data_IF_526732747348
#
_entry.id   IF_526732747348
#
_cell.length_a   1.000
_cell.length_b   1.000
_cell.length_c   1.000
_cell.angle_alpha   90.00
_cell.angle_beta   90.00
_cell.angle_gamma   90.00
#
_symmetry.space_group_name_H-M   'P 1'
#
loop_
_entity.id
_entity.type
_entity.pdbx_description
1 polymer ?
#
# COMPACT_ATOMS: atom_id res chain seq x y z
N UNK A 1 14.65 16.05 -22.58
CA UNK A 1 15.29 14.34 -22.71
C UNK A 1 16.09 13.69 -21.40
N UNK A 2 16.79 14.51 -20.45
CA UNK A 2 17.32 14.38 -19.13
C UNK A 2 16.12 13.14 -17.80
N UNK A 3 14.68 13.48 -18.24
CA UNK A 3 14.34 12.61 -17.60
C UNK A 3 13.76 11.25 -17.96
N UNK A 4 13.83 11.17 -19.01
CA UNK A 4 13.76 9.43 -19.94
C UNK A 4 15.10 8.97 -19.57
N UNK A 5 16.00 9.46 -19.30
CA UNK A 5 17.43 8.77 -19.36
C UNK A 5 17.65 8.60 -18.11
N UNK A 6 16.85 9.47 -16.30
CA UNK A 6 17.28 9.29 -15.26
C UNK A 6 15.92 8.04 -15.11
N UNK A 7 14.86 7.73 -15.53
CA UNK A 7 14.13 6.99 -15.42
C UNK A 7 14.81 5.36 -15.62
N UNK A 8 14.92 5.50 -16.90
CA UNK A 8 15.69 4.30 -17.53
C UNK A 8 16.64 3.84 -16.24
N UNK A 9 17.45 4.41 -15.72
CA UNK A 9 18.88 4.24 -15.14
C UNK A 9 18.16 4.18 -13.58
N UNK A 10 17.15 4.40 -13.12
CA UNK A 10 16.10 3.83 -11.98
C UNK A 10 16.04 2.53 -12.14
N UNK A 11 15.41 2.27 -13.45
CA UNK A 11 14.27 1.08 -13.98
C UNK A 11 15.91 -0.47 -14.32
N UNK A 12 17.11 -0.03 -14.29
CA UNK A 12 18.19 -0.67 -15.07
C UNK A 12 18.90 -1.12 -13.43
N UNK A 13 18.53 -0.42 -11.94
CA UNK A 13 19.05 -0.22 -11.15
C UNK A 13 17.93 -1.06 -10.00
N UNK A 14 16.81 -0.62 -10.03
CA UNK A 14 15.83 -1.23 -8.72
C UNK A 14 14.87 -1.59 -9.20
N UNK A 15 14.29 -2.38 -10.51
CA UNK A 15 13.61 -2.99 -11.10
C UNK A 15 13.40 -4.87 -10.62
N UNK A 16 12.78 -5.44 -9.99
CA UNK A 16 12.79 -6.40 -9.19
C UNK A 16 11.68 -7.30 -9.84
N UNK A 17 11.15 -8.45 -10.73
CA UNK A 17 10.15 -8.64 -10.88
C UNK A 17 9.42 -9.96 -9.69
N UNK A 18 10.36 -9.99 -8.72
CA UNK A 18 10.42 -11.12 -7.86
C UNK A 18 9.06 -10.50 -6.58
N UNK A 19 8.73 -11.48 -6.02
CA UNK A 19 7.46 -11.22 -4.39
C UNK A 19 7.67 -10.26 -3.88
N UNK A 20 9.42 -9.73 -3.35
CA UNK A 20 9.59 -8.67 -2.41
C UNK A 20 10.53 -7.57 -3.60
N UNK A 21 10.79 -7.80 -4.91
CA UNK A 21 10.98 -6.96 -5.98
C UNK A 21 10.10 -5.43 -6.14
N UNK A 22 11.19 -4.94 -6.69
CA UNK A 22 10.04 -3.17 -6.56
C UNK A 22 9.50 -3.50 -8.18
N UNK A 23 8.60 -3.36 -8.59
CA UNK A 23 7.88 -3.42 -9.73
C UNK A 23 8.27 -1.65 -9.98
N UNK A 24 7.87 -1.73 -11.74
CA UNK A 24 7.98 -0.38 -12.50
C UNK A 24 7.11 0.80 -12.23
N UNK A 25 5.63 0.44 -11.99
CA UNK A 25 4.53 1.11 -10.98
C UNK A 25 4.94 1.97 -9.77
N UNK A 26 5.91 1.28 -9.48
CA UNK A 26 6.43 2.05 -8.01
C UNK A 26 7.47 3.02 -7.98
N UNK A 27 8.64 2.35 -9.30
CA UNK A 27 9.17 3.67 -9.98
C UNK A 27 8.91 4.44 -9.71
N UNK A 28 8.16 4.60 -11.12
CA UNK A 28 7.30 5.48 -11.56
C UNK A 28 6.67 6.57 -10.54
N UNK A 29 5.82 5.93 -9.61
CA UNK A 29 5.37 6.93 -8.68
C UNK A 29 5.99 7.15 -7.29
N UNK A 30 6.95 6.63 -7.31
CA UNK A 30 8.48 7.37 -6.54
C UNK A 30 8.45 8.47 -7.09
N UNK A 31 8.94 8.49 -8.24
CA UNK A 31 9.83 9.20 -9.02
C UNK A 31 8.83 10.95 -9.33
N UNK A 32 7.76 10.56 -9.92
CA UNK A 32 6.28 11.56 -10.15
C UNK A 32 6.81 12.22 -8.36
N UNK A 33 6.23 11.53 -7.40
CA UNK A 33 5.99 12.06 -5.87
C UNK A 33 7.20 12.80 -5.98
N UNK A 34 8.58 13.16 -6.15
CA UNK A 34 9.16 13.52 -6.01
C UNK A 34 9.87 14.95 -7.08
N UNK A 35 8.64 14.75 -7.96
CA UNK A 35 8.62 15.93 -8.84
C UNK A 35 10.03 15.54 -9.90
N UNK A 36 10.17 14.36 -10.01
CA UNK A 36 11.06 14.27 -10.99
C UNK A 36 12.08 14.11 -10.18
N UNK A 37 12.58 14.39 -9.44
CA UNK A 37 14.25 14.67 -8.65
C UNK A 37 14.71 13.16 -8.60
N UNK A 38 15.82 13.02 -9.45
CA UNK A 38 16.60 11.80 -9.88
C UNK A 38 17.19 11.42 -8.87
N UNK A 39 18.02 12.23 -7.86
CA UNK A 39 19.03 11.71 -6.33
C UNK A 39 18.12 11.45 -5.33
N UNK A 40 16.85 12.51 -5.21
CA UNK A 40 15.96 11.68 -4.12
C UNK A 40 15.40 11.08 -4.04
N UNK A 41 14.82 10.01 -5.40
CA UNK A 41 14.00 8.85 -5.26
C UNK A 41 15.33 7.84 -5.34
N UNK A 42 16.47 8.57 -6.11
CA UNK A 42 17.26 7.23 -6.18
C UNK A 42 17.66 6.57 -4.57
N UNK A 43 18.14 7.53 -3.61
CA UNK A 43 18.26 7.27 -2.28
C UNK A 43 17.35 6.75 -1.63
N UNK A 44 15.80 7.16 -2.08
CA UNK A 44 14.19 6.38 -1.59
C UNK A 44 14.59 5.11 -2.34
N UNK A 45 14.80 4.57 -2.88
CA UNK A 45 14.85 3.42 -4.06
C UNK A 45 16.01 2.27 -3.40
N UNK A 46 16.51 3.17 -2.96
CA UNK A 46 18.36 2.20 -2.05
C UNK A 46 17.59 2.05 -0.74
N UNK A 47 17.07 2.78 0.13
CA UNK A 47 16.54 2.38 1.22
C UNK A 47 15.38 1.45 1.10
N UNK A 48 13.96 1.67 0.31
CA UNK A 48 13.39 0.67 0.17
C UNK A 48 13.71 -0.84 -0.23
N UNK A 49 14.61 -0.90 -1.10
CA UNK A 49 15.38 -2.26 -1.45
C UNK A 49 15.83 -3.00 -0.03
N UNK A 50 16.71 -1.97 0.65
CA UNK A 50 17.42 -2.39 2.02
C UNK A 50 16.14 -3.05 2.55
N UNK A 51 15.18 -2.14 2.88
CA UNK A 51 14.08 -2.78 3.59
C UNK A 51 13.28 -4.17 3.15
N UNK A 52 13.01 -3.69 1.83
CA UNK A 52 12.25 -4.91 1.30
C UNK A 52 13.36 -6.52 1.44
N UNK A 53 14.33 -5.99 1.73
CA UNK A 53 15.20 -7.41 1.93
C UNK A 53 15.39 -7.78 3.39
N UNK A 54 15.42 -6.88 4.29
CA UNK A 54 14.87 -7.17 5.76
C UNK A 54 13.81 -7.72 6.18
N UNK A 55 12.65 -7.47 5.25
CA UNK A 55 11.76 -8.05 5.44
C UNK A 55 11.51 -9.44 4.84
N UNK A 56 11.85 -9.74 3.68
CA UNK A 56 12.12 -11.12 3.25
C UNK A 56 13.10 -12.04 4.34
N UNK A 57 14.39 -11.61 5.05
CA UNK A 57 14.48 -12.25 6.05
C UNK A 57 13.97 -12.60 7.32
N UNK A 58 13.02 -11.65 7.50
CA UNK A 58 12.19 -12.05 8.89
C UNK A 58 11.36 -12.94 8.20
N UNK A 59 10.29 -12.73 7.02
CA UNK A 59 9.86 -13.54 6.41
C UNK A 59 10.18 -15.28 6.49
N UNK A 60 11.41 -15.39 6.38
CA UNK A 60 12.23 -16.44 6.11
C UNK A 60 12.17 -16.79 7.59
N UNK A 61 12.85 -16.27 8.32
CA UNK A 61 13.16 -16.76 9.78
C UNK A 61 11.71 -16.74 10.31
N UNK A 62 10.47 -16.43 10.17
CA UNK A 62 9.43 -16.72 10.78
C UNK A 62 8.72 -18.21 10.72
N UNK A 63 9.42 -19.06 9.24
CA UNK A 63 9.02 -20.06 8.97
C UNK A 63 9.53 -21.03 10.19
N UNK A 64 10.86 -21.13 10.63
CA UNK A 64 11.23 -22.08 11.65
C UNK A 64 10.41 -22.06 13.20
N UNK A 65 9.62 -21.16 13.42
CA UNK A 65 9.39 -20.56 14.85
C UNK A 65 8.04 -21.80 14.89
N UNK A 66 7.94 -22.60 15.76
CA UNK A 66 7.00 -23.34 16.75
C UNK A 66 6.12 -22.51 17.63
N UNK A 67 5.17 -22.47 16.96
CA UNK A 67 3.87 -22.45 17.92
C UNK A 67 3.67 -23.47 18.81
N UNK A 68 3.08 -23.36 19.97
CA UNK A 68 3.25 -22.12 21.15
C UNK A 68 4.79 -21.75 21.64
N UNK A 69 5.92 -22.53 21.50
CA UNK A 69 7.18 -22.32 22.31
C UNK A 69 7.69 -21.29 21.98
N UNK A 70 7.63 -21.00 20.66
CA UNK A 70 7.65 -19.91 20.18
C UNK A 70 7.43 -18.15 19.97
N UNK A 71 5.85 -18.52 20.55
CA UNK A 71 4.98 -17.39 20.20
C UNK A 71 5.50 -15.50 20.61
N UNK A 72 6.51 -15.81 21.60
CA UNK A 72 6.87 -14.01 21.86
C UNK A 72 7.77 -13.46 21.02
N UNK A 73 8.98 -14.77 20.20
CA UNK A 73 9.57 -14.72 18.86
C UNK A 73 8.96 -14.57 17.65
N UNK A 74 7.54 -15.05 17.83
CA UNK A 74 6.93 -14.83 16.21
C UNK A 74 6.24 -13.61 16.34
N UNK A 75 5.52 -13.20 17.90
CA UNK A 75 5.09 -11.93 17.76
C UNK A 75 6.24 -10.61 17.38
N UNK A 76 7.03 -10.28 18.01
CA UNK A 76 8.44 -9.64 18.16
C UNK A 76 8.50 -9.48 16.20
N UNK A 77 9.08 -10.58 15.81
CA UNK A 77 9.33 -10.79 14.33
C UNK A 77 8.06 -10.36 13.26
N UNK A 78 6.72 -10.68 14.52
CA UNK A 78 5.61 -9.84 12.73
C UNK A 78 5.55 -8.37 12.94
N UNK A 79 5.62 -7.93 13.97
CA UNK A 79 5.51 -6.42 14.85
C UNK A 79 7.14 -6.01 13.91
N UNK A 80 8.20 -6.40 13.94
CA UNK A 80 9.34 -6.00 13.03
C UNK A 80 8.65 -5.95 11.75
N UNK A 81 8.53 -6.87 11.32
CA UNK A 81 7.58 -7.02 9.46
C UNK A 81 6.72 -5.66 9.35
N UNK A 82 5.88 -5.64 10.58
CA UNK A 82 5.10 -3.87 10.30
C UNK A 82 5.16 -2.47 10.26
N UNK A 83 6.17 -2.85 10.93
CA UNK A 83 7.25 -1.31 11.17
C UNK A 83 7.91 -1.18 9.96
N UNK A 84 8.82 -2.12 9.51
CA UNK A 84 9.47 -1.86 8.40
C UNK A 84 8.45 -1.91 7.15
N UNK A 85 7.15 -2.22 6.87
CA UNK A 85 6.00 -2.09 6.15
C UNK A 85 5.55 -0.94 6.17
N UNK A 86 5.06 0.24 7.53
CA UNK A 86 5.07 1.50 7.52
C UNK A 86 6.03 1.94 7.14
N UNK A 87 7.09 2.00 7.49
CA UNK A 87 8.45 2.61 6.85
C UNK A 87 8.39 3.23 5.62
N UNK A 88 8.20 1.73 4.80
CA UNK A 88 8.22 2.04 3.26
C UNK A 88 6.84 2.61 2.57
N UNK A 89 5.94 3.10 3.61
CA UNK A 89 5.20 3.73 3.12
C UNK A 89 5.01 5.56 3.72
N UNK A 90 6.30 5.88 4.67
CA UNK A 90 6.50 6.84 5.31
C UNK A 90 6.36 8.15 4.88
N UNK A 91 7.00 8.46 3.39
CA UNK A 91 6.97 9.28 2.72
C UNK A 91 5.53 9.40 2.10
N UNK A 92 4.84 8.87 1.98
CA UNK A 92 3.85 9.20 0.62
C UNK A 92 2.33 9.36 2.39
N UNK A 93 2.98 8.87 3.70
CA UNK A 93 2.04 9.31 4.55
C UNK A 93 2.16 10.76 5.07
N UNK A 94 3.20 11.20 4.60
CA UNK A 94 3.86 12.44 4.98
C UNK A 94 3.13 13.76 3.93
N UNK A 95 3.12 13.11 2.56
CA UNK A 95 2.43 13.66 1.59
C UNK A 95 1.21 13.98 1.92
N UNK A 96 0.54 13.01 2.79
CA UNK A 96 -1.51 13.58 2.76
C UNK A 96 -1.23 15.09 3.41
N UNK A 97 -0.05 15.73 3.77
CA UNK A 97 -0.41 16.99 4.53
C UNK A 97 -0.57 18.20 3.13
N UNK A 98 0.39 17.76 2.22
CA UNK A 98 0.90 18.37 1.36
C UNK A 98 -0.29 18.50 0.31
N UNK A 99 -1.14 18.69 0.21
CA UNK A 99 -2.15 18.15 -0.71
C UNK A 99 -1.68 18.19 -2.11
N UNK A 100 -0.77 17.35 -2.31
CA UNK A 100 0.27 17.25 -3.89
C UNK A 100 0.63 15.35 -3.40
N UNK A 101 0.12 14.27 -4.03
CA UNK A 101 -0.20 14.07 -5.46
C UNK A 101 -2.22 13.57 -5.37
N UNK A 102 -2.34 14.19 -6.74
CA UNK A 102 -3.74 13.39 -6.73
C UNK A 102 -4.35 12.49 -6.73
N UNK A 103 -3.48 11.19 -6.35
CA UNK A 103 -3.32 10.04 -5.79
C UNK A 103 -2.19 9.11 -4.73
N UNK A 104 -3.12 8.91 -3.73
CA UNK A 104 -1.91 8.64 -2.76
C UNK A 104 -1.84 6.80 -2.70
N UNK A 105 -0.94 6.34 -2.99
CA UNK A 105 -0.95 4.94 -3.39
C UNK A 105 0.12 4.26 -1.92
N UNK A 106 -0.56 3.59 -1.43
CA UNK A 106 -0.11 2.61 -0.12
C UNK A 106 -0.08 1.57 -0.49
N UNK A 107 1.70 0.57 -0.20
CA UNK A 107 1.83 -0.64 -0.74
C UNK A 107 1.45 -1.50 0.73
N UNK A 108 0.16 -2.36 1.31
CA UNK A 108 -0.16 -3.13 2.29
C UNK A 108 0.68 -4.10 2.47
N UNK A 109 1.70 -4.57 1.25
CA UNK A 109 2.71 -5.99 1.53
C UNK A 109 3.52 -5.62 2.45
N UNK A 110 3.55 -7.17 3.01
CA UNK A 110 4.16 -6.72 4.29
C UNK A 110 3.27 -6.73 5.46
N UNK A 111 2.49 -6.44 5.82
CA UNK A 111 1.67 -6.45 7.04
C UNK A 111 0.82 -7.68 7.41
N UNK A 112 0.69 -7.62 8.76
CA UNK A 112 -0.13 -8.43 9.03
C UNK A 112 -1.54 -8.23 8.75
N UNK A 113 -2.53 -8.84 8.74
CA UNK A 113 -3.87 -8.68 7.88
C UNK A 113 -4.69 -7.34 9.29
N UNK A 114 -4.38 -7.60 10.44
CA UNK A 114 -4.47 -6.83 11.81
C UNK A 114 -3.81 -5.52 11.43
N UNK A 115 -2.55 -5.23 11.04
CA UNK A 115 -1.72 -4.00 11.22
C UNK A 115 -2.16 -3.28 10.15
N UNK A 116 -2.61 -4.14 8.63
CA UNK A 116 -2.38 -3.55 7.81
C UNK A 116 -4.61 -2.54 7.86
N UNK A 117 -5.20 -3.21 8.41
CA UNK A 117 -6.37 -2.88 8.83
C UNK A 117 -6.29 -1.56 9.93
N UNK A 118 -5.01 -0.89 10.61
CA UNK A 118 -4.85 -0.24 11.91
C UNK A 118 -4.12 0.83 11.08
N UNK A 119 -3.10 0.22 10.25
CA UNK A 119 -2.51 1.73 9.25
C UNK A 119 -3.64 2.38 8.37
N UNK A 120 -4.36 1.60 7.75
CA UNK A 120 -5.91 1.95 6.68
C UNK A 120 -6.46 3.08 7.40
N UNK A 121 -6.71 3.00 9.22
CA UNK A 121 -7.32 4.04 9.77
C UNK A 121 -6.47 5.12 10.46
N UNK A 122 -5.09 4.77 10.48
CA UNK A 122 -4.49 5.99 10.92
C UNK A 122 -4.20 7.24 9.58
N UNK A 123 -4.13 6.39 7.86
CA UNK A 123 -4.24 7.56 6.67
C UNK A 123 -5.52 7.74 6.59
N UNK A 124 -6.51 7.45 7.71
CA UNK A 124 -8.06 7.46 7.27
C UNK A 124 -8.21 9.06 7.94
N UNK A 125 -7.74 8.75 9.73
CA UNK A 125 -7.60 9.75 10.52
C UNK A 125 -7.05 11.04 9.79
N UNK A 126 -5.29 10.72 8.96
CA UNK A 126 -4.55 12.18 8.50
C UNK A 126 -5.17 12.35 7.71
N UNK A 127 -5.83 12.27 6.98
CA UNK A 127 -6.63 12.20 5.52
C UNK A 127 -8.16 13.54 6.19
N UNK A 128 -8.41 12.78 7.20
CA UNK A 128 -9.64 13.65 7.80
C UNK A 128 -9.38 15.03 8.84
N UNK A 129 -7.92 15.11 9.16
CA UNK A 129 -7.49 16.26 9.65
C UNK A 129 -6.51 17.73 9.05
N UNK A 130 -6.44 16.62 7.38
CA UNK A 130 -5.82 18.00 6.69
C UNK A 130 -7.25 18.73 6.07
N UNK A 131 -6.69 20.14 6.59
CA UNK A 131 -7.66 21.02 6.29
C UNK A 131 -7.82 21.57 4.96
N UNK A 132 -7.35 21.28 3.76
CA UNK A 132 -7.68 22.06 2.51
C UNK A 132 -7.69 20.98 1.82
N UNK A 133 -7.05 19.24 2.20
CA UNK A 133 -6.82 17.98 1.04
C UNK A 133 -8.08 17.53 0.22
N UNK A 134 -9.09 17.84 1.41
CA UNK A 134 -11.01 17.57 0.93
C UNK A 134 -11.61 19.22 0.85
N UNK A 135 -11.12 19.95 0.73
CA UNK A 135 -12.21 21.31 0.67
C UNK A 135 -12.74 21.43 -0.69
N UNK A 136 -12.14 20.63 -2.00
CA UNK A 136 -12.44 21.43 -3.13
C UNK A 136 -12.65 20.29 -3.98
N UNK A 137 -12.12 19.01 -3.67
CA UNK A 137 -12.56 18.15 -4.64
C UNK A 137 -12.63 16.79 -3.60
N UNK A 138 -13.20 15.15 -3.98
CA UNK A 138 -13.05 14.13 -3.60
C UNK A 138 -11.44 13.55 -4.03
N UNK A 139 -10.80 12.56 -3.05
CA UNK A 139 -10.05 11.86 -4.05
C UNK A 139 -9.95 10.06 -3.72
N UNK A 140 -9.52 9.66 -4.18
CA UNK A 140 -8.94 8.16 -4.55
C UNK A 140 -7.99 8.19 -3.82
N UNK A 141 -7.18 6.79 -2.92
CA UNK A 141 -6.39 6.10 -2.27
C UNK A 141 -6.47 4.89 -2.56
N UNK A 142 -5.41 4.35 -3.36
CA UNK A 142 -4.80 3.32 -2.97
C UNK A 142 -4.21 2.14 -2.48
N UNK A 143 -4.96 0.89 -2.07
CA UNK A 143 -4.32 0.57 -0.96
C UNK A 143 -3.60 -0.87 -2.17
N UNK A 144 -2.50 -1.30 -2.08
CA UNK A 144 -2.16 -2.38 -2.83
C UNK A 144 -2.04 -3.77 -1.74
N UNK A 145 -2.89 -4.59 -2.30
CA UNK A 145 -2.96 -5.59 -1.07
C UNK A 145 -2.34 -7.06 -1.82
N UNK A 146 -1.83 -6.78 -3.19
CA UNK A 146 -1.36 -7.88 -3.80
C UNK A 146 -2.13 -9.00 -4.11
N UNK A 147 -1.19 -9.04 -5.42
CA UNK A 147 -2.46 -10.27 -6.09
C UNK A 147 -2.18 -12.03 -5.89
N UNK A 148 -3.86 -12.11 -5.61
CA UNK A 148 -3.88 -13.74 -4.97
C UNK A 148 -3.59 -14.72 -6.69
N UNK A 149 -2.46 -15.33 -6.50
CA UNK A 149 -1.98 -16.20 -7.23
C UNK A 149 -3.20 -17.14 -7.31
N UNK A 150 -3.77 -17.14 -8.56
CA UNK A 150 -4.58 -17.80 -9.27
C UNK A 150 -4.31 -19.29 -9.55
N UNK A 151 -4.09 -19.99 -8.49
CA UNK A 151 -3.18 -21.35 -8.99
C UNK A 151 -3.69 -21.64 -10.22
N UNK A 152 -2.96 -22.15 -11.18
CA UNK A 152 -2.91 -22.62 -12.54
C UNK A 152 -3.86 -23.58 -12.30
N UNK A 153 -5.15 -24.47 -12.74
CA UNK A 153 -6.02 -25.25 -12.67
C UNK A 153 -5.11 -26.52 -13.30
N UNK A 154 -4.67 -27.08 -11.99
CA UNK A 154 -4.80 -28.57 -11.96
C UNK A 154 -5.94 -29.20 -11.63
N UNK A 155 -6.30 -30.20 -12.20
CA UNK A 155 -7.18 -31.12 -12.59
C UNK A 155 -8.34 -31.52 -10.92
N UNK A 156 -9.74 -31.29 -11.04
CA UNK A 156 -10.25 -31.74 -9.87
C UNK A 156 -9.55 -33.00 -8.88
N UNK A 157 -8.85 -32.41 -7.85
CA UNK A 157 -10.05 -33.15 -6.48
C UNK A 157 -10.09 -32.45 -5.24
N UNK A 158 -11.45 -32.87 -5.09
CA UNK A 158 -11.62 -32.45 -3.52
C UNK A 158 -10.89 -31.79 -2.37
N UNK A 159 -10.75 -30.81 -2.58
CA UNK A 159 -10.03 -30.28 -1.03
C UNK A 159 -11.31 -28.75 -0.62
N UNK A 160 -11.99 -28.92 0.09
CA UNK A 160 -12.55 -28.32 0.74
C UNK A 160 -11.91 -27.48 1.53
N UNK A 161 -11.89 -25.86 1.40
CA UNK A 161 -10.55 -24.92 2.29
C UNK A 161 -9.18 -24.89 1.74
N UNK A 162 -9.17 -24.39 0.39
CA UNK A 162 -8.60 -23.64 -0.01
C UNK A 162 -7.80 -22.57 0.81
N UNK A 163 -7.37 -22.36 1.86
CA UNK A 163 -7.12 -21.45 2.62
C UNK A 163 -6.68 -20.10 2.12
N UNK A 164 -7.35 -19.12 2.70
CA UNK A 164 -7.49 -17.97 1.83
C UNK A 164 -5.97 -17.17 1.84
N UNK A 165 -5.08 -16.62 0.76
CA UNK A 165 -4.20 -15.91 1.21
C UNK A 165 -4.35 -15.20 2.08
N UNK A 166 -2.79 -14.43 2.54
CA UNK A 166 -2.71 -13.27 3.35
C UNK A 166 -3.13 -11.49 2.19
N UNK A 167 -3.09 -11.67 1.45
CA UNK A 167 -3.32 -10.46 0.62
C UNK A 167 -5.19 -10.58 0.07
N UNK A 168 -5.69 -12.06 0.31
CA UNK A 168 -7.01 -11.90 0.22
C UNK A 168 -7.92 -11.54 1.38
N UNK A 169 -6.80 -11.97 2.87
CA UNK A 169 -7.38 -11.40 3.96
C UNK A 169 -7.10 -10.22 4.48
N UNK A 170 -6.40 -9.40 4.10
CA UNK A 170 -5.94 -7.92 4.01
C UNK A 170 -7.45 -7.31 3.37
N UNK A 171 -7.37 -7.73 2.14
CA UNK A 171 -8.37 -7.41 1.15
C UNK A 171 -9.52 -7.27 2.09
N UNK A 172 -10.02 -8.49 1.88
CA UNK A 172 -11.58 -9.06 2.70
C UNK A 172 -12.31 -8.29 4.09
N UNK A 173 -10.96 -8.03 4.99
CA UNK A 173 -10.78 -6.88 5.74
C UNK A 173 -11.25 -5.79 5.58
N UNK A 174 -10.62 -5.10 5.01
CA UNK A 174 -10.38 -3.62 4.15
C UNK A 174 -11.89 -3.55 3.85
N UNK A 175 -12.39 -4.33 2.90
CA UNK A 175 -14.14 -4.41 2.23
C UNK A 175 -14.72 -4.24 3.44
N UNK A 176 -14.68 -5.23 4.10
CA UNK A 176 -15.79 -5.47 5.60
C UNK A 176 -15.59 -4.14 6.48
N UNK A 177 -14.30 -3.56 6.61
CA UNK A 177 -13.74 -2.30 7.62
C UNK A 177 -14.70 -0.99 6.80
N UNK A 178 -14.34 -0.60 5.74
CA UNK A 178 -14.54 0.43 5.32
C UNK A 178 -15.64 0.46 4.19
N UNK A 179 -16.38 1.75 4.59
CA UNK A 179 -17.47 1.46 3.64
C UNK A 179 -17.59 2.07 1.84
N UNK A 180 -16.55 3.66 1.99
CA UNK A 180 -16.27 4.00 0.43
C UNK A 180 -15.36 3.00 0.09
N UNK A 181 -14.91 1.78 0.37
CA UNK A 181 -14.05 1.07 -0.16
C UNK A 181 -14.55 -0.17 -1.26
N UNK A 182 -13.66 -0.10 -2.56
CA UNK A 182 -13.85 -0.98 -3.39
C UNK A 182 -12.98 -1.95 -4.09
N UNK A 183 -12.96 -2.59 -4.42
CA UNK A 183 -12.26 -3.34 -4.95
C UNK A 183 -12.31 -3.16 -6.68
N UNK A 184 -10.39 -2.41 -6.91
CA UNK A 184 -10.42 -2.45 -8.73
C UNK A 184 -10.51 -3.37 -9.38
N UNK A 185 -11.63 -3.24 -10.16
CA UNK A 185 -12.47 -4.01 -10.89
C UNK A 185 -11.13 -4.94 -12.35
N UNK A 186 -10.09 -3.60 -12.50
CA UNK A 186 -8.79 -3.79 -13.48
C UNK A 186 -7.56 -4.80 -12.63
N UNK A 187 -7.42 -4.22 -11.41
CA UNK A 187 -6.57 -5.20 -10.74
C UNK A 187 -7.04 -5.43 -9.58
N UNK A 188 -7.08 -7.07 -9.22
CA UNK A 188 -7.45 -7.40 -8.13
C UNK A 188 -6.83 -7.63 -6.75
N UNK A 189 -5.90 -7.07 -6.85
CA UNK A 189 -4.76 -6.78 -5.91
C UNK A 189 -4.59 -5.30 -5.52
N UNK A 190 -5.63 -4.72 -6.33
CA UNK A 190 -5.92 -2.98 -5.24
C UNK A 190 -7.32 -3.09 -4.77
N UNK A 191 -7.29 -1.90 -3.39
CA UNK A 191 -7.96 -1.86 -2.90
C UNK A 191 -8.09 -0.15 -3.14
N UNK A 192 -9.73 0.42 -3.58
CA UNK A 192 -9.74 1.69 -3.74
C UNK A 192 -10.71 2.05 -2.57
N UNK A 193 -10.11 3.27 -1.66
CA UNK A 193 -11.12 4.01 -1.40
C UNK A 193 -11.38 5.17 -1.34
N UNK A 194 -12.68 5.81 -1.78
CA UNK A 194 -12.94 7.18 -1.77
C UNK A 194 -13.05 8.05 -0.75
N UNK A 195 -12.42 9.31 -0.76
CA UNK A 195 -12.71 10.27 0.27
C UNK A 195 -13.30 11.48 -0.25
N UNK A 196 -14.53 11.20 0.69
CA UNK A 196 -15.42 12.69 -0.01
C UNK A 196 -14.91 14.03 0.15
N UNK A 197 -15.03 15.22 -0.59
CA UNK A 197 -15.21 16.30 -0.32
C UNK A 197 -15.86 16.70 0.97
N UNK A 198 -15.30 17.52 1.60
CA UNK A 198 -15.81 17.75 3.02
C UNK A 198 -17.01 19.11 2.47
N UNK A 199 -18.24 18.64 2.88
CA UNK A 199 -19.30 19.74 2.86
C UNK A 199 -19.14 21.03 3.01
N UNK A 200 -19.07 22.09 2.66
CA UNK A 200 -19.06 23.47 3.09
C UNK A 200 -19.98 24.19 3.38
N UNK A 201 -20.39 25.47 3.92
CA UNK A 201 -21.71 26.07 4.16
C UNK A 201 -22.07 26.44 2.57
N UNK A 202 -21.20 26.98 1.61
CA UNK A 202 -21.51 27.08 0.26
C UNK A 202 -21.69 26.36 -0.64
N UNK A 203 -20.99 25.38 -0.19
CA UNK A 203 -21.74 24.08 -0.85
C UNK A 203 -23.44 23.75 -0.95
N UNK A 204 -23.77 23.91 0.42
CA UNK A 204 -25.33 23.88 0.92
C UNK A 204 -26.13 24.60 0.84
N UNK A 205 -25.55 25.83 0.13
CA UNK A 205 -26.20 27.20 -0.10
C UNK A 205 -26.63 26.85 -1.88
N UNK A 206 -25.68 26.06 -2.46
CA UNK A 206 -25.55 26.18 -4.05
C UNK A 206 -26.81 25.36 -4.33
N UNK A 207 -26.85 23.80 -3.38
CA UNK A 207 -27.61 23.04 -3.44
C UNK A 207 -29.28 23.56 -3.25
N UNK A 208 -29.46 24.32 -2.79
CA UNK A 208 -30.83 24.79 -2.28
C UNK A 208 -31.35 26.01 -3.33
N UNK A 209 -30.53 26.72 -4.16
CA UNK A 209 -31.12 27.54 -5.23
C UNK A 209 -30.89 26.89 -6.61
N UNK A 210 -30.79 25.43 -6.30
CA UNK A 210 -30.89 24.53 -7.67
C UNK A 210 -32.67 23.97 -7.52
#
# INVERSE_FOLDING_TARGET
MASFRNLNELYRNFLDETKFGMKESRIDYLYSLYENDYMKTWRHLEKDKKVRAKIKKLQEKKKSYKYPKEKDLLESTLESINELAKQRNSVIFEKIKDCHPPQLVFDLHGFTVRSAVEYVYKVFDAMKKTPQRLMNNSEEIVFITGRSYKPKKKAFTDRRNKSETKAQRIRTALLGTFQDTWQDQRNSGRVVMHFRKRLTYADALENFFK
#
